data_IF_574666044446
#
_entry.id   IF_574666044446
#
_cell.length_a   1.000
_cell.length_b   1.000
_cell.length_c   1.000
_cell.angle_alpha   90.00
_cell.angle_beta   90.00
_cell.angle_gamma   90.00
#
_symmetry.space_group_name_H-M   'P 1'
#
loop_
_entity.id
_entity.type
_entity.pdbx_description
1 polymer ?
#
# COMPACT_ATOMS: atom_id res chain seq x y z
N UNK A 1 -10.70 -12.78 6.72
CA UNK A 1 -10.29 -11.69 6.21
C UNK A 1 -11.18 -10.66 5.93
N UNK A 2 -11.74 -9.52 5.98
CA UNK A 2 -12.77 -8.48 6.05
C UNK A 2 -12.42 -7.43 4.79
N UNK A 3 -13.33 -7.20 4.23
CA UNK A 3 -12.94 -6.17 3.46
C UNK A 3 -12.02 -4.95 3.36
N UNK A 4 -12.14 -4.25 4.61
CA UNK A 4 -11.14 -3.56 4.91
C UNK A 4 -9.75 -4.07 5.22
N UNK A 5 -9.94 -5.36 5.32
CA UNK A 5 -8.25 -5.76 4.98
C UNK A 5 -7.68 -5.95 4.04
N UNK A 6 -8.27 -6.14 2.96
CA UNK A 6 -7.72 -6.22 1.81
C UNK A 6 -7.54 -4.76 1.13
N UNK A 7 -8.39 -3.82 1.89
CA UNK A 7 -8.72 -2.33 1.29
C UNK A 7 -6.76 -1.84 1.83
N UNK A 8 -6.78 -2.26 3.07
CA UNK A 8 -5.35 -1.71 3.53
C UNK A 8 -4.15 -2.79 2.85
N UNK A 9 -4.13 -3.80 2.76
CA UNK A 9 -3.16 -4.49 1.93
C UNK A 9 -2.97 -4.13 0.63
N UNK A 10 -4.29 -3.73 0.30
CA UNK A 10 -4.36 -3.26 -1.58
C UNK A 10 -3.48 -1.88 -1.29
N UNK A 11 -3.82 -0.53 -0.02
CA UNK A 11 -3.37 0.54 -0.20
C UNK A 11 -1.41 0.82 -0.42
N UNK A 12 -0.96 -0.10 0.87
CA UNK A 12 -0.10 -0.47 1.32
C UNK A 12 0.84 -1.12 -0.12
N UNK A 13 0.54 -2.08 -0.54
CA UNK A 13 1.39 -2.67 -1.81
C UNK A 13 0.98 -1.80 -3.11
N UNK A 14 0.82 -0.33 -2.95
CA UNK A 14 0.74 0.71 -4.37
C UNK A 14 2.28 0.83 -4.17
N UNK A 15 3.29 1.04 -5.45
CA UNK A 15 4.80 1.34 -5.75
C UNK A 15 4.32 2.30 -7.01
N UNK A 16 3.34 2.68 -7.77
CA UNK A 16 3.14 3.77 -8.63
C UNK A 16 1.30 3.80 -9.16
N UNK A 17 1.42 4.93 -9.55
CA UNK A 17 -0.33 5.73 -9.95
C UNK A 17 0.55 5.67 -11.43
N UNK A 18 -0.58 5.61 -12.58
CA UNK A 18 -0.29 6.03 -14.27
C UNK A 18 -1.36 6.83 -14.16
N UNK A 19 -1.32 8.03 -14.04
CA UNK A 19 -2.56 9.42 -14.82
C UNK A 19 -2.45 9.63 -16.12
N UNK A 20 -3.65 10.40 -16.24
CA UNK A 20 -3.95 11.10 -17.71
C UNK A 20 -2.75 12.39 -17.30
N UNK A 21 -2.45 12.67 -18.65
CA UNK A 21 -1.81 13.88 -19.03
C UNK A 21 -2.57 14.92 -18.59
N UNK A 22 -2.76 15.82 -17.63
CA UNK A 22 -3.07 17.14 -17.19
C UNK A 22 -3.89 17.89 -18.11
N UNK A 23 -3.09 18.36 -19.12
CA UNK A 23 -3.33 18.90 -20.09
C UNK A 23 -4.04 18.11 -21.40
N UNK A 24 -3.97 17.24 -21.18
CA UNK A 24 -4.98 16.53 -22.64
C UNK A 24 -5.99 15.36 -22.00
N UNK A 25 -7.17 15.67 -21.45
CA UNK A 25 -7.66 14.27 -20.49
C UNK A 25 -8.60 13.45 -21.48
N UNK A 26 -8.21 14.18 -22.74
CA UNK A 26 -8.80 13.02 -23.36
C UNK A 26 -7.79 12.19 -24.60
N UNK A 27 -7.04 11.85 -22.96
CA UNK A 27 -6.08 10.52 -24.36
C UNK A 27 -5.89 9.68 -23.56
N UNK A 28 -7.13 9.05 -22.38
CA UNK A 28 -7.33 7.41 -22.58
C UNK A 28 -8.74 7.37 -22.08
N UNK A 29 -9.62 6.47 -22.60
CA UNK A 29 -10.37 6.29 -22.52
C UNK A 29 -10.75 5.17 -21.04
N UNK A 30 -11.13 6.48 -20.25
CA UNK A 30 -11.49 6.27 -18.56
C UNK A 30 -12.43 7.02 -18.31
N UNK A 31 -13.72 6.32 -18.08
CA UNK A 31 -14.66 7.37 -17.35
C UNK A 31 -14.25 8.57 -16.17
N UNK A 32 -14.63 9.85 -16.74
CA UNK A 32 -14.25 10.83 -16.13
C UNK A 32 -13.81 10.93 -14.80
N UNK A 33 -14.37 9.89 -13.85
CA UNK A 33 -14.45 10.07 -12.94
C UNK A 33 -12.99 9.38 -12.00
N UNK A 34 -12.11 8.42 -12.73
CA UNK A 34 -10.89 8.04 -12.34
C UNK A 34 -9.91 7.94 -13.88
N UNK A 35 -9.51 8.86 -14.04
CA UNK A 35 -8.57 9.19 -14.92
C UNK A 35 -6.93 8.44 -14.15
N UNK A 36 -6.93 7.63 -13.36
CA UNK A 36 -5.33 6.88 -12.25
C UNK A 36 -6.12 5.49 -12.09
N UNK A 37 -4.77 4.82 -12.76
CA UNK A 37 -4.19 3.46 -12.43
C UNK A 37 -3.38 3.12 -11.41
N UNK A 38 -4.14 2.04 -10.50
CA UNK A 38 -2.98 1.86 -9.34
C UNK A 38 -2.26 0.94 -9.49
N UNK A 39 -1.08 0.89 -9.70
CA UNK A 39 0.01 -0.04 -9.72
C UNK A 39 0.34 -0.57 -8.42
N UNK A 40 0.11 -2.13 -8.04
CA UNK A 40 0.42 -3.19 -7.16
C UNK A 40 1.47 -4.19 -7.11
N UNK A 41 2.46 -4.32 -5.85
CA UNK A 41 3.39 -5.10 -6.12
C UNK A 41 2.79 -6.53 -6.24
N UNK A 42 1.23 -6.72 -5.89
CA UNK A 42 0.88 -8.12 -6.06
C UNK A 42 0.44 -8.66 -7.28
N UNK A 43 0.70 -7.69 -8.07
CA UNK A 43 0.63 -8.03 -10.19
C UNK A 43 2.15 -7.80 -10.54
N UNK A 44 2.82 -8.20 -10.83
CA UNK A 44 4.37 -8.15 -11.25
C UNK A 44 4.26 -7.01 -12.86
N UNK A 45 3.12 -7.10 -13.87
CA UNK A 45 3.00 -6.96 -15.24
C UNK A 45 1.86 -6.09 -15.58
N UNK A 46 2.01 -4.95 -16.30
CA UNK A 46 0.93 -4.07 -16.42
C UNK A 46 0.96 -3.95 -18.24
N UNK A 47 -0.05 -4.31 -18.98
CA UNK A 47 0.05 -3.66 -20.35
C UNK A 47 -0.72 -2.35 -20.68
N UNK A 48 0.39 -1.33 -21.89
CA UNK A 48 -0.79 -0.24 -21.93
C UNK A 48 -0.96 -0.18 -23.25
N UNK A 49 -2.14 0.09 -24.15
CA UNK A 49 -2.68 0.39 -25.27
C UNK A 49 -3.93 1.00 -25.77
N UNK A 50 -4.61 0.84 -26.82
CA UNK A 50 -5.71 0.91 -27.07
C UNK A 50 -6.73 -0.48 -26.98
N UNK A 51 -5.72 -1.30 -27.02
CA UNK A 51 -6.66 -2.84 -26.93
C UNK A 51 -7.13 -3.26 -28.00
N UNK A 52 -8.05 -4.66 -28.29
CA UNK A 52 -8.31 -4.71 -29.39
C UNK A 52 -9.91 -4.57 -29.11
N UNK A 53 -10.08 -3.78 -28.97
CA UNK A 53 -12.09 -3.34 -28.58
C UNK A 53 -12.45 -4.29 -27.78
N UNK A 54 -12.13 -6.03 -27.30
CA UNK A 54 -12.50 -6.41 -26.13
C UNK A 54 -12.30 -5.86 -24.69
N UNK A 55 -13.11 -5.65 -23.84
CA UNK A 55 -13.47 -5.38 -22.24
C UNK A 55 -11.92 -6.53 -21.77
N UNK A 56 -10.59 -5.40 -21.05
CA UNK A 56 -9.82 -6.23 -20.46
C UNK A 56 -8.76 -6.84 -21.45
N UNK A 57 -8.55 -6.21 -22.78
CA UNK A 57 -7.44 -6.64 -23.68
C UNK A 57 -6.30 -5.63 -23.14
N UNK A 58 -6.26 -4.52 -22.38
CA UNK A 58 -4.99 -4.10 -21.87
C UNK A 58 -5.52 -3.51 -20.36
N UNK A 59 -4.23 -3.63 -19.61
CA UNK A 59 -4.61 -2.76 -18.04
C UNK A 59 -4.63 -1.70 -18.06
N UNK A 60 -3.85 -0.98 -19.28
CA UNK A 60 -3.82 0.79 -18.93
C UNK A 60 -4.49 0.79 -20.91
N UNK A 61 -6.25 1.06 -20.69
CA UNK A 61 -6.55 1.43 -21.71
C UNK A 61 -6.41 2.67 -22.26
N UNK A 62 -5.35 3.20 -23.43
CA UNK A 62 -5.55 4.24 -24.33
C UNK A 62 -7.10 4.52 -25.08
N UNK A 63 -7.40 6.11 -25.41
CA UNK A 63 -8.11 6.58 -25.73
C UNK A 63 -8.24 5.36 -27.43
N UNK A 64 -9.53 4.86 -28.32
CA UNK A 64 -9.36 4.06 -29.71
C UNK A 64 -8.90 5.10 -30.65
N UNK A 65 -8.88 6.35 -31.05
CA UNK A 65 -8.91 7.56 -31.36
C UNK A 65 -7.43 7.59 -31.53
N UNK A 66 -6.32 7.34 -30.34
CA UNK A 66 -4.97 7.65 -30.48
C UNK A 66 -4.59 6.64 -31.23
N UNK A 67 -4.09 6.82 -32.51
CA UNK A 67 -4.00 6.29 -33.63
C UNK A 67 -2.21 5.90 -33.59
N UNK A 68 -1.56 6.64 -32.91
CA UNK A 68 -0.31 6.56 -32.52
C UNK A 68 0.08 5.53 -31.80
N UNK A 69 -0.70 4.80 -30.77
CA UNK A 69 -0.57 3.90 -30.18
C UNK A 69 -0.96 2.56 -30.34
N UNK A 70 -0.35 1.57 -30.38
CA UNK A 70 -0.55 0.33 -30.80
C UNK A 70 -1.65 -0.30 -29.86
N UNK A 71 -2.11 -1.80 -30.31
CA UNK A 71 -3.19 -2.34 -29.53
C UNK A 71 -2.38 -2.72 -28.12
N UNK A 72 -1.30 -3.08 -27.97
CA UNK A 72 -0.44 -3.67 -27.16
C UNK A 72 0.81 -2.62 -27.29
N UNK A 73 1.13 -1.56 -26.82
CA UNK A 73 1.93 -0.71 -27.01
C UNK A 73 3.48 -0.26 -25.98
N UNK A 74 3.11 -0.76 -24.92
CA UNK A 74 3.98 -0.64 -23.48
C UNK A 74 3.81 -1.93 -22.61
N UNK A 75 4.74 -2.26 -22.16
CA UNK A 75 4.52 -2.76 -20.62
C UNK A 75 5.50 -2.66 -19.47
N UNK A 76 4.50 -2.19 -18.78
CA UNK A 76 5.33 -1.50 -17.42
C UNK A 76 5.71 -3.13 -16.67
N UNK A 77 6.64 -3.11 -15.70
CA UNK A 77 6.96 -4.43 -15.08
C UNK A 77 7.67 -4.06 -13.70
N UNK A 78 7.35 -4.88 -12.89
CA UNK A 78 7.67 -4.10 -11.35
C UNK A 78 8.73 -5.33 -11.04
N UNK A 79 9.77 -5.22 -10.36
CA UNK A 79 10.80 -6.26 -10.35
C UNK A 79 11.06 -6.24 -9.00
N UNK A 80 10.56 -7.24 -8.08
CA UNK A 80 10.38 -7.16 -6.85
C UNK A 80 12.01 -7.33 -5.96
N UNK A 81 12.87 -7.56 -6.54
CA UNK A 81 14.18 -8.09 -6.19
C UNK A 81 14.84 -7.09 -6.05
N UNK A 82 14.65 -6.08 -7.23
CA UNK A 82 15.63 -4.45 -7.04
C UNK A 82 13.97 -3.43 -6.10
N UNK A 83 13.30 -3.88 -6.35
CA UNK A 83 11.94 -2.62 -6.20
C UNK A 83 12.23 -1.41 -6.80
N UNK A 84 12.54 -1.94 -8.32
CA UNK A 84 11.95 -1.10 -9.64
C UNK A 84 11.42 -1.50 -10.35
N UNK A 85 9.97 -0.19 -10.85
CA UNK A 85 9.72 -0.81 -12.27
C UNK A 85 10.47 -0.57 -13.42
N UNK A 86 10.02 -1.11 -14.58
CA UNK A 86 10.77 -0.99 -16.07
C UNK A 86 9.27 -1.46 -16.74
N UNK A 87 9.66 0.08 -17.84
CA UNK A 87 9.24 0.00 -18.66
C UNK A 87 9.78 -0.50 -20.35
N UNK A 88 8.84 -1.11 -21.18
CA UNK A 88 9.35 -1.99 -21.79
C UNK A 88 8.68 -1.61 -23.26
N UNK A 89 8.89 -0.66 -24.22
CA UNK A 89 8.42 -1.14 -26.05
C UNK A 89 8.02 -2.25 -26.39
N UNK A 90 6.78 -2.59 -26.58
CA UNK A 90 6.21 -4.14 -27.32
C UNK A 90 6.61 -3.98 -28.77
N UNK A 91 7.56 -3.32 -28.89
CA UNK A 91 7.59 -3.00 -30.68
C UNK A 91 6.50 -2.33 -31.36
N UNK A 92 6.60 -1.01 -30.92
CA UNK A 92 5.06 -0.43 -31.15
C UNK A 92 5.95 0.26 -32.28
N UNK A 93 4.71 0.67 -33.33
CA UNK A 93 4.84 1.04 -34.80
C UNK A 93 5.47 2.95 -34.47
N UNK A 94 5.06 3.86 -33.71
CA UNK A 94 5.35 5.11 -33.39
C UNK A 94 6.52 5.41 -32.38
N UNK A 95 6.81 3.95 -31.44
CA UNK A 95 8.12 4.07 -30.39
C UNK A 95 7.34 4.44 -28.89
N UNK A 96 7.86 3.90 -27.61
CA UNK A 96 7.40 4.55 -26.45
C UNK A 96 9.10 5.41 -26.26
N UNK A 97 8.29 6.80 -25.67
CA UNK A 97 9.15 7.64 -24.75
C UNK A 97 8.99 7.84 -23.72
N UNK A 98 9.89 8.21 -23.30
CA UNK A 98 10.22 8.50 -21.55
C UNK A 98 11.23 9.74 -21.55
N UNK A 99 10.47 10.81 -21.03
CA UNK A 99 10.99 12.13 -20.88
C UNK A 99 11.73 12.67 -21.90
N UNK A 100 11.34 12.58 -23.36
CA UNK A 100 11.86 12.95 -24.30
C UNK A 100 12.45 11.69 -24.96
N UNK A 101 13.18 11.08 -24.52
CA UNK A 101 14.25 9.43 -24.97
C UNK A 101 13.28 8.59 -25.33
N UNK A 102 12.82 8.32 -26.47
CA UNK A 102 12.68 7.12 -27.60
C UNK A 102 13.48 5.89 -27.01
N UNK A 103 12.58 4.93 -26.54
CA UNK A 103 13.23 3.66 -26.22
C UNK A 103 13.64 2.83 -27.61
N UNK A 104 14.37 1.96 -27.23
CA UNK A 104 14.65 0.89 -28.42
C UNK A 104 13.98 -0.36 -28.11
N UNK A 105 13.32 -1.19 -28.91
CA UNK A 105 12.03 -1.82 -28.99
C UNK A 105 12.95 -3.13 -27.96
N UNK A 106 12.20 -3.68 -27.14
CA UNK A 106 12.38 -4.85 -26.16
C UNK A 106 13.32 -4.15 -25.29
N UNK A 107 13.98 -2.54 -24.72
CA UNK A 107 14.89 -2.25 -23.81
C UNK A 107 13.78 -1.99 -22.84
N UNK A 108 14.34 -2.75 -21.56
CA UNK A 108 13.75 -2.42 -20.44
C UNK A 108 14.55 -1.28 -19.71
N UNK A 109 13.64 0.29 -19.79
CA UNK A 109 13.49 0.92 -18.91
C UNK A 109 13.58 1.12 -17.51
N UNK A 110 14.20 1.68 -16.21
CA UNK A 110 13.85 1.62 -14.72
C UNK A 110 13.57 3.07 -14.85
N UNK A 111 11.69 3.21 -14.76
CA UNK A 111 11.31 3.85 -13.52
C UNK A 111 11.89 4.62 -12.49
N UNK A 112 12.93 5.34 -12.35
CA UNK A 112 13.18 5.77 -10.83
C UNK A 112 12.80 6.92 -10.57
N UNK A 113 12.78 8.07 -11.22
CA UNK A 113 12.21 9.35 -10.61
C UNK A 113 10.52 9.18 -10.09
N UNK A 114 10.21 10.52 -9.28
CA UNK A 114 8.85 10.48 -8.79
C UNK A 114 7.65 10.75 -9.42
N UNK A 115 8.24 11.11 -10.49
CA UNK A 115 7.34 11.46 -11.57
C UNK A 115 8.15 11.23 -13.26
N UNK A 116 7.53 10.70 -14.12
CA UNK A 116 7.86 10.48 -15.78
C UNK A 116 6.71 10.75 -16.06
N UNK A 117 6.66 11.61 -17.36
CA UNK A 117 6.22 11.31 -19.07
C UNK A 117 6.31 10.25 -19.95
N UNK A 118 5.59 9.46 -19.79
CA UNK A 118 5.72 8.54 -20.83
C UNK A 118 4.71 8.53 -22.05
N UNK A 119 5.24 8.74 -23.19
CA UNK A 119 4.65 9.12 -24.59
C UNK A 119 4.47 7.56 -24.97
N UNK A 120 3.31 7.09 -26.04
CA UNK A 120 2.64 6.40 -26.47
C UNK A 120 2.33 6.83 -27.89
N UNK A 121 4.05 6.77 -28.73
CA UNK A 121 3.92 7.92 -30.40
C UNK A 121 4.76 8.75 -29.79
N UNK A 122 5.11 9.67 -30.66
CA UNK A 122 6.13 10.53 -31.26
C UNK A 122 5.74 11.93 -29.74
N UNK A 123 6.25 12.60 -29.15
CA UNK A 123 6.19 13.44 -28.17
C UNK A 123 5.63 14.55 -29.27
N UNK A 124 3.71 15.53 -28.30
CA UNK A 124 3.58 16.60 -29.33
C UNK A 124 2.89 16.18 -30.28
N UNK A 125 2.93 14.75 -31.21
CA UNK A 125 1.96 14.73 -32.11
C UNK A 125 0.48 14.27 -31.66
N UNK A 126 -0.33 14.79 -32.59
CA UNK A 126 -2.18 14.86 -32.44
C UNK A 126 -2.53 14.17 -32.03
N UNK A 127 -1.83 12.26 -32.54
CA UNK A 127 -2.35 11.15 -32.26
C UNK A 127 -1.61 10.58 -31.30
N UNK A 128 -0.45 10.87 -30.51
CA UNK A 128 -0.17 10.07 -29.43
C UNK A 128 -1.18 10.45 -28.81
N UNK A 129 -0.49 9.43 -27.44
CA UNK A 129 -1.07 9.65 -25.83
C UNK A 129 -0.03 9.95 -25.03
N UNK A 130 0.22 10.62 -24.05
CA UNK A 130 0.62 10.47 -22.39
C UNK A 130 0.32 10.26 -21.48
N UNK A 131 0.68 9.24 -20.89
CA UNK A 131 0.78 8.85 -19.35
C UNK A 131 1.64 9.51 -18.70
N UNK A 132 1.01 9.73 -17.10
CA UNK A 132 2.60 10.54 -16.47
C UNK A 132 2.52 9.34 -15.22
N UNK A 133 3.33 8.84 -15.05
CA UNK A 133 4.12 7.52 -14.06
C UNK A 133 4.24 8.60 -12.91
N UNK A 134 3.49 8.44 -11.84
CA UNK A 134 3.90 8.54 -10.53
C UNK A 134 4.90 7.18 -9.55
N UNK A 135 5.86 7.57 -8.82
CA UNK A 135 6.50 6.75 -8.60
C UNK A 135 6.33 6.69 -6.60
N UNK A 136 5.18 6.31 -5.83
CA UNK A 136 4.67 6.21 -4.85
C UNK A 136 5.69 5.70 -3.68
N UNK A 137 6.51 4.80 -4.58
CA UNK A 137 7.45 3.99 -3.81
C UNK A 137 8.77 4.80 -3.48
N UNK A 138 8.91 6.71 -4.12
CA UNK A 138 9.88 7.33 -3.93
C UNK A 138 9.14 8.28 -2.50
N UNK A 139 8.27 8.37 -2.37
CA UNK A 139 7.56 8.99 -1.41
C UNK A 139 6.74 8.38 -0.19
N UNK A 140 7.00 7.10 -0.31
CA UNK A 140 6.39 5.95 0.48
C UNK A 140 7.84 5.24 1.00
N UNK A 141 8.07 6.09 2.45
CA UNK A 141 9.36 5.55 2.77
C UNK A 141 8.98 3.93 3.32
N UNK A 142 7.95 3.91 4.14
CA UNK A 142 7.54 2.57 4.45
C UNK A 142 7.61 1.44 3.41
N UNK A 143 6.71 1.91 2.29
CA UNK A 143 6.32 0.97 0.83
C UNK A 143 8.51 0.36 0.46
N UNK A 144 9.36 1.93 0.54
CA UNK A 144 10.57 1.60 0.17
C UNK A 144 11.07 0.68 0.93
N UNK A 145 10.85 0.10 2.32
CA UNK A 145 11.51 -0.59 3.20
C UNK A 145 10.67 -1.82 3.31
N UNK A 146 9.36 -2.15 3.07
CA UNK A 146 8.50 -3.24 3.22
C UNK A 146 7.45 -3.64 2.62
N UNK A 147 7.11 -4.95 2.04
CA UNK A 147 5.91 -5.32 1.23
C UNK A 147 5.17 -5.89 2.24
N UNK A 148 3.94 -5.90 2.31
CA UNK A 148 2.59 -6.27 2.87
C UNK A 148 2.28 -7.36 2.46
N UNK A 149 2.62 -8.62 3.77
CA UNK A 149 2.15 -9.94 3.00
C UNK A 149 0.62 -10.46 3.73
N UNK A 150 0.22 -9.73 4.87
CA UNK A 150 -1.02 -10.13 5.11
C UNK A 150 -1.30 -9.38 6.52
N UNK A 151 -2.86 -9.46 6.87
CA UNK A 151 -3.15 -9.00 7.98
C UNK A 151 -3.19 -9.92 9.18
N UNK A 152 -2.23 -9.65 10.69
CA UNK A 152 -2.30 -10.63 10.98
C UNK A 152 -3.04 -10.41 12.65
N UNK A 153 -3.87 -9.32 13.15
CA UNK A 153 -4.73 -9.27 14.00
C UNK A 153 -5.31 -7.77 13.86
N UNK A 154 -6.37 -7.52 14.22
CA UNK A 154 -7.40 -6.44 13.77
C UNK A 154 -7.71 -5.92 15.75
N UNK A 155 -7.60 -4.38 16.17
CA UNK A 155 -7.58 -4.39 17.42
C UNK A 155 -8.57 -2.95 16.86
N UNK A 156 -8.93 -2.06 18.49
CA UNK A 156 -9.53 -0.89 18.77
C UNK A 156 -9.22 0.03 17.75
N UNK A 157 -7.60 0.33 17.94
CA UNK A 157 -7.03 1.19 17.03
C UNK A 157 -6.46 1.24 15.94
N UNK A 158 -6.41 0.22 15.30
CA UNK A 158 -6.25 -0.63 14.04
C UNK A 158 -5.24 -2.29 13.87
N UNK A 159 -5.08 -1.85 12.96
CA UNK A 159 -4.60 -3.78 12.11
C UNK A 159 -2.91 -3.54 12.42
N UNK A 160 -2.60 -5.19 12.52
CA UNK A 160 -1.24 -5.59 13.08
C UNK A 160 -1.11 -6.18 11.68
N UNK A 161 0.23 -6.54 10.55
CA UNK A 161 0.17 -6.72 9.48
C UNK A 161 1.72 -7.56 9.74
N UNK A 162 1.40 -8.66 9.07
CA UNK A 162 2.62 -9.31 8.62
C UNK A 162 3.40 -8.53 7.64
N UNK A 163 4.73 -8.08 7.66
CA UNK A 163 5.42 -7.68 6.63
C UNK A 163 6.84 -8.19 6.21
N UNK A 164 7.32 -8.03 5.38
CA UNK A 164 8.74 -8.61 4.93
C UNK A 164 9.35 -7.60 4.74
N UNK A 165 10.60 -7.18 5.13
CA UNK A 165 11.35 -6.40 4.67
C UNK A 165 12.32 -6.46 2.93
N UNK A 166 12.20 -5.31 2.71
CA UNK A 166 12.54 -5.48 1.25
C UNK A 166 13.69 -6.26 0.87
N UNK A 167 15.39 -5.72 1.45
CA UNK A 167 16.51 -6.08 1.52
C UNK A 167 16.76 -7.08 2.00
N UNK A 168 15.64 -7.78 2.89
CA UNK A 168 16.37 -9.25 3.42
C UNK A 168 14.72 -9.66 3.90
N UNK A 169 14.81 -10.38 2.66
CA UNK A 169 13.21 -11.02 2.97
C UNK A 169 12.79 -12.28 3.89
N UNK A 170 13.96 -12.44 5.18
CA UNK A 170 14.06 -12.99 5.62
C UNK A 170 13.37 -12.75 6.71
N UNK A 171 13.37 -11.46 7.15
CA UNK A 171 13.30 -10.45 8.00
C UNK A 171 11.92 -9.85 8.40
N UNK A 172 10.98 -10.94 8.49
CA UNK A 172 9.48 -11.03 8.70
C UNK A 172 9.35 -10.03 10.10
N UNK A 173 8.78 -9.08 10.25
CA UNK A 173 7.93 -8.23 10.71
C UNK A 173 6.71 -8.10 11.47
N UNK A 174 6.60 -7.74 12.70
CA UNK A 174 5.15 -7.27 12.82
C UNK A 174 4.94 -5.52 12.91
N UNK A 175 3.78 -4.93 12.03
CA UNK A 175 3.40 -3.96 12.07
C UNK A 175 2.55 -3.54 12.53
N UNK A 176 2.01 -2.73 13.42
CA UNK A 176 0.97 -1.88 14.32
C UNK A 176 0.55 -0.73 12.97
N UNK A 177 -0.20 -0.67 12.17
CA UNK A 177 -0.96 0.37 12.00
C UNK A 177 -2.30 0.70 12.96
N UNK A 178 -1.96 2.68 13.33
CA UNK A 178 -2.68 2.90 13.81
C UNK A 178 -3.18 3.94 13.67
N UNK A 179 -4.59 4.63 13.24
CA UNK A 179 -5.85 5.64 12.67
C UNK A 179 -5.47 6.10 14.06
N UNK A 180 -5.44 7.61 13.87
CA UNK A 180 -5.22 8.98 14.46
C UNK A 180 -6.14 9.68 13.82
N UNK A 181 -7.08 10.94 15.05
CA UNK A 181 -7.71 12.00 14.45
C UNK A 181 -6.46 12.81 14.73
N UNK A 182 -6.88 14.28 14.13
CA UNK A 182 -6.31 15.21 14.53
C UNK A 182 -7.52 16.35 15.27
N UNK A 183 -8.43 15.85 15.93
CA UNK A 183 -9.04 16.19 16.45
C UNK A 183 -9.67 15.68 17.77
N UNK A 184 -10.13 16.27 19.04
CA UNK A 184 -10.12 15.39 20.31
C UNK A 184 -11.17 15.16 20.80
N UNK A 185 -12.24 14.78 19.93
CA UNK A 185 -13.47 14.85 20.27
C UNK A 185 -13.99 13.40 19.55
N UNK A 186 -12.85 12.42 19.22
CA UNK A 186 -13.67 11.26 18.80
C UNK A 186 -12.60 10.25 19.31
N UNK A 187 -12.95 8.92 18.96
CA UNK A 187 -12.43 7.80 20.03
C UNK A 187 -11.27 7.37 19.60
N UNK A 188 -10.16 7.82 18.52
CA UNK A 188 -9.36 7.55 18.45
C UNK A 188 -8.16 7.95 18.93
N UNK A 189 -7.38 8.00 18.84
CA UNK A 189 -5.98 8.35 19.73
C UNK A 189 -5.38 9.72 18.66
N UNK A 190 -5.05 10.50 19.28
CA UNK A 190 -4.27 11.93 18.59
C UNK A 190 -2.83 11.71 18.42
N UNK A 191 -2.20 12.00 17.57
CA UNK A 191 -0.66 12.13 17.26
C UNK A 191 0.31 12.18 18.62
N UNK A 192 0.02 12.95 19.08
CA UNK A 192 0.53 13.36 20.42
C UNK A 192 0.55 11.73 20.96
N UNK A 193 -0.69 10.73 21.21
CA UNK A 193 -0.89 10.40 21.97
C UNK A 193 0.11 9.10 21.88
N UNK A 194 0.15 9.04 20.20
CA UNK A 194 1.02 7.86 19.76
C UNK A 194 2.57 8.16 19.67
N UNK A 195 2.95 9.86 19.69
CA UNK A 195 3.76 9.74 20.03
C UNK A 195 4.75 9.60 21.34
N UNK A 196 3.86 10.00 22.29
CA UNK A 196 4.22 9.45 23.90
C UNK A 196 4.09 8.08 23.95
N UNK A 197 3.65 7.02 23.03
CA UNK A 197 3.55 5.60 23.15
C UNK A 197 4.64 5.33 22.37
N UNK A 198 4.78 5.72 21.10
CA UNK A 198 6.68 5.32 20.80
C UNK A 198 7.42 6.11 21.84
N UNK A 199 7.58 7.02 22.55
CA UNK A 199 8.52 7.74 23.30
C UNK A 199 8.61 6.69 24.50
N UNK A 200 8.27 6.27 25.40
CA UNK A 200 8.02 5.30 26.37
C UNK A 200 8.18 3.59 25.90
N UNK A 201 7.76 3.04 24.29
CA UNK A 201 8.62 2.04 24.12
C UNK A 201 9.81 2.19 23.82
N UNK A 202 10.26 3.88 23.38
CA UNK A 202 11.62 4.07 23.23
C UNK A 202 12.74 3.34 24.39
N UNK A 203 11.72 3.89 25.28
CA UNK A 203 12.48 4.06 26.70
C UNK A 203 12.48 2.86 27.35
N UNK A 204 12.10 2.22 27.06
CA UNK A 204 11.88 0.14 27.57
C UNK A 204 12.95 -0.59 26.05
N UNK A 205 13.39 0.07 25.50
CA UNK A 205 14.25 -0.94 24.61
C UNK A 205 15.17 -1.71 25.36
N UNK A 206 15.76 -2.82 24.74
CA UNK A 206 16.50 -3.76 25.21
C UNK A 206 16.33 -4.85 26.69
N UNK A 207 14.82 -4.36 27.06
CA UNK A 207 14.60 -5.51 28.23
C UNK A 207 14.45 -6.65 27.28
N UNK A 208 14.80 -7.81 27.73
CA UNK A 208 15.02 -9.26 27.48
C UNK A 208 13.43 -9.51 27.24
N UNK A 209 12.55 -8.99 27.93
CA UNK A 209 11.07 -9.18 28.03
C UNK A 209 10.55 -8.07 27.47
N UNK A 210 10.78 -7.13 27.08
CA UNK A 210 9.76 -6.21 26.15
C UNK A 210 10.16 -6.56 24.48
N UNK A 211 9.16 -6.05 23.87
CA UNK A 211 9.81 -6.36 22.56
C UNK A 211 10.62 -4.70 21.41
N UNK A 212 11.31 -5.00 21.50
CA UNK A 212 12.23 -4.29 20.77
C UNK A 212 11.44 -3.06 19.98
N UNK A 213 10.95 -1.67 19.70
CA UNK A 213 10.59 -0.75 18.62
C UNK A 213 11.54 -0.98 17.50
N UNK A 214 11.52 -1.08 16.26
CA UNK A 214 12.52 -0.84 15.41
C UNK A 214 12.76 0.34 14.48
N UNK A 215 11.52 0.62 13.88
CA UNK A 215 11.11 1.45 13.07
C UNK A 215 10.08 2.22 13.52
N UNK A 216 9.37 3.89 13.11
CA UNK A 216 8.71 4.45 13.30
C UNK A 216 8.13 5.36 11.75
N UNK A 217 7.36 5.16 11.25
CA UNK A 217 6.18 5.99 10.04
C UNK A 217 5.55 6.50 10.14
N UNK A 218 5.74 8.11 9.74
CA UNK A 218 4.52 8.61 9.94
C UNK A 218 4.24 9.32 8.64
N UNK A 219 2.61 8.53 7.87
CA UNK A 219 2.04 9.24 6.66
C UNK A 219 0.92 9.42 6.89
N UNK A 220 1.31 11.55 7.10
CA UNK A 220 0.35 11.87 7.27
C UNK A 220 -0.86 12.33 6.47
N UNK A 221 -0.33 11.82 4.67
CA UNK A 221 -1.34 11.58 3.77
C UNK A 221 -2.09 10.77 3.53
N UNK A 222 -2.45 9.24 4.47
CA UNK A 222 -2.92 8.39 4.57
C UNK A 222 -3.78 8.24 6.41
N UNK A 223 -3.11 9.69 6.89
CA UNK A 223 -3.71 9.58 8.36
C UNK A 223 -3.41 8.11 9.64
N UNK A 224 -2.12 7.98 9.21
CA UNK A 224 -1.68 6.74 9.19
C UNK A 224 -0.31 6.59 10.07
N UNK A 225 0.09 6.10 11.35
CA UNK A 225 0.96 5.72 12.04
C UNK A 225 1.30 4.77 12.26
N UNK A 226 2.85 4.43 11.61
CA UNK A 226 3.28 2.66 11.36
C UNK A 226 4.61 2.57 12.38
N UNK A 227 3.93 1.50 13.62
CA UNK A 227 5.28 1.20 14.37
C UNK A 227 5.65 -0.21 14.26
N UNK A 228 7.04 -0.33 13.80
CA UNK A 228 7.94 -1.86 13.76
C UNK A 228 8.02 -2.13 14.80
N UNK A 229 8.16 -3.09 14.97
CA UNK A 229 9.07 -3.79 16.30
C UNK A 229 9.24 -5.49 16.90
N UNK A 230 10.25 -5.64 17.12
CA UNK A 230 11.08 -7.12 17.20
C UNK A 230 12.68 -6.61 17.45
N UNK A 231 12.53 -7.68 18.89
CA UNK A 231 13.24 -8.85 18.74
C UNK A 231 12.78 -9.30 20.74
N UNK A 232 13.37 -10.27 20.57
CA UNK A 232 13.23 -11.11 22.33
C UNK A 232 14.68 -12.38 22.05
N UNK A 233 15.79 -12.14 22.94
CA UNK A 233 15.91 -13.21 23.37
C UNK A 233 15.75 -14.30 24.35
N UNK A 234 15.28 -14.91 24.86
CA UNK A 234 14.62 -16.41 25.26
C UNK A 234 15.05 -15.94 27.18
N UNK A 235 14.37 -15.83 27.74
CA UNK A 235 13.47 -17.14 28.34
C UNK A 235 12.71 -15.98 29.47
N UNK A 236 11.79 -17.41 30.40
CA UNK A 236 9.97 -17.18 30.90
C UNK A 236 10.35 -16.37 32.14
N UNK A 237 8.99 -15.63 33.18
CA UNK A 237 8.14 -15.15 34.30
C UNK A 237 7.39 -14.41 34.59
N UNK A 238 6.35 -14.31 35.16
CA UNK A 238 5.24 -13.44 34.71
C UNK A 238 4.61 -12.13 35.03
N UNK A 239 3.69 -11.26 34.57
CA UNK A 239 2.51 -10.21 34.29
C UNK A 239 2.86 -8.97 35.08
N UNK A 240 2.62 -7.52 34.76
CA UNK A 240 1.55 -7.34 34.45
C UNK A 240 1.29 -6.50 32.90
N UNK A 241 -0.01 -5.92 32.51
CA UNK A 241 -0.34 -5.47 30.85
C UNK A 241 0.19 -3.85 30.72
N UNK A 242 0.32 -3.33 29.34
CA UNK A 242 0.37 -2.45 28.96
C UNK A 242 0.28 -2.46 27.04
N UNK A 243 -0.19 -2.36 26.20
CA UNK A 243 -0.95 -2.88 24.94
C UNK A 243 0.51 -2.91 24.02
N UNK A 244 0.59 -3.90 23.10
CA UNK A 244 1.41 -4.50 22.71
C UNK A 244 2.14 -5.03 21.17
N UNK A 245 3.32 -4.83 20.69
CA UNK A 245 3.12 -5.72 19.63
C UNK A 245 4.73 -6.76 19.66
N UNK A 246 4.77 -7.23 19.06
CA UNK A 246 5.06 -9.45 19.68
C UNK A 246 5.93 -9.62 18.20
N UNK A 247 6.94 -10.51 18.31
CA UNK A 247 7.51 -11.45 17.15
C UNK A 247 6.59 -11.95 16.40
N UNK A 248 6.54 -12.10 14.94
CA UNK A 248 5.53 -13.01 14.69
C UNK A 248 5.82 -14.76 15.17
N UNK A 249 4.75 -15.11 15.93
CA UNK A 249 4.98 -16.24 16.74
C UNK A 249 3.93 -17.21 15.94
N UNK A 250 4.17 -17.98 15.42
CA UNK A 250 3.46 -18.58 14.22
C UNK A 250 2.63 -19.89 15.21
N UNK A 251 2.24 -19.67 16.57
CA UNK A 251 1.95 -19.90 17.19
C UNK A 251 0.31 -18.59 18.04
N UNK A 252 0.71 -17.56 18.18
CA UNK A 252 -0.10 -16.71 18.44
C UNK A 252 0.17 -16.34 19.39
N UNK A 253 -1.48 -16.07 20.24
CA UNK A 253 -1.17 -15.43 21.59
C UNK A 253 -1.17 -16.23 22.54
N UNK A 254 -0.74 -15.81 23.73
CA UNK A 254 -0.59 -16.98 25.24
C UNK A 254 -1.88 -17.19 25.57
N UNK A 255 -3.18 -16.17 25.17
CA UNK A 255 -4.50 -16.56 25.65
C UNK A 255 -4.78 -18.22 24.50
N UNK A 256 -4.32 -17.81 23.51
CA UNK A 256 -4.89 -18.37 22.19
C UNK A 256 -4.45 -20.08 22.11
N UNK A 257 -2.58 -20.21 23.05
CA UNK A 257 -1.90 -21.28 23.36
C UNK A 257 -2.20 -21.81 24.30
N UNK A 258 -3.17 -21.07 25.74
CA UNK A 258 -3.70 -22.04 26.47
C UNK A 258 -4.88 -22.75 26.58
N UNK A 259 -5.58 -22.46 25.26
CA UNK A 259 -6.76 -22.70 24.90
C UNK A 259 -7.86 -22.39 25.25
N UNK A 260 -7.41 -20.99 25.59
CA UNK A 260 -8.76 -20.29 26.77
C UNK A 260 -9.61 -19.82 25.43
N UNK A 261 -11.05 -19.88 25.47
CA UNK A 261 -12.07 -19.25 24.64
C UNK A 261 -11.93 -17.91 24.76
N UNK A 262 -12.19 -17.52 23.87
CA UNK A 262 -12.45 -15.99 23.39
C UNK A 262 -13.15 -15.73 24.61
N UNK A 263 -13.55 -14.33 25.19
CA UNK A 263 -15.04 -14.18 26.05
C UNK A 263 -14.86 -13.32 25.15
N UNK A 264 -15.84 -13.29 24.28
CA UNK A 264 -17.11 -12.88 23.70
C UNK A 264 -17.64 -11.73 24.24
N UNK A 265 -17.06 -10.46 24.81
CA UNK A 265 -18.22 -10.19 25.69
C UNK A 265 -19.84 -10.04 25.05
N UNK A 266 -20.47 -10.31 24.78
CA UNK A 266 -21.78 -10.52 24.70
C UNK A 266 -22.18 -9.26 25.08
N UNK A 267 -21.96 -8.13 24.08
CA UNK A 267 -22.64 -6.97 23.93
C UNK A 267 -24.06 -7.45 23.73
N UNK A 268 -25.09 -7.87 24.81
CA UNK A 268 -26.64 -7.87 24.24
C UNK A 268 -27.05 -6.29 23.97
N UNK A 269 -27.82 -6.33 22.98
CA UNK A 269 -28.40 -5.07 22.52
C UNK A 269 -29.23 -4.59 24.02
N UNK A 270 -28.99 -3.61 24.06
CA UNK A 270 -29.90 -2.47 24.78
C UNK A 270 -31.27 -2.48 24.32
N UNK A 271 -32.15 -3.14 24.77
CA UNK A 271 -33.46 -3.54 24.09
C UNK A 271 -34.22 -1.68 24.37
N UNK A 272 -34.24 -1.17 23.32
CA UNK A 272 -34.69 0.05 23.56
C UNK A 272 -36.86 -0.36 23.44
N UNK A 273 -37.30 -0.27 24.64
CA UNK A 273 -38.48 -0.63 24.79
C UNK A 273 -38.40 -0.12 26.07
N UNK A 274 -38.58 1.49 26.67
CA UNK A 274 -39.57 2.12 27.71
C UNK A 274 -39.32 3.48 27.79
N UNK A 275 -40.81 4.14 28.18
CA UNK A 275 -40.80 5.14 28.35
C UNK A 275 -40.96 6.47 26.88
N UNK A 276 -42.40 6.55 26.87
CA UNK A 276 -43.39 7.51 26.92
C UNK A 276 -44.75 7.38 26.77
N UNK A 277 -45.77 6.77 27.54
CA UNK A 277 -46.94 7.22 27.91
C UNK A 277 -47.63 7.52 28.91
N UNK A 278 -47.56 8.80 28.69
CA UNK A 278 -48.79 10.06 29.79
C UNK A 278 -49.58 10.48 28.88
N UNK A 279 -51.00 10.83 28.49
CA UNK A 279 -52.37 11.31 28.40
C UNK A 279 -51.72 13.02 28.09
#
# INVERSE_FOLDING_TARGET
MTGQDIEIISALNVFAEVLCHPQRPDHLDVPSSSQRVVLRTTKASWTIGRGDGSLNSVDIKVADTRLSTSRVHARLEWHGDSNVAYIHDMNSTYGTWVDGRRLTAGEGVPLKDERLEIWLGVPGGGQSSCVVYVNKMRVNTFAQTYAVESVVGSGRYGNVLKCLRRDDLAAIRAVKIIKYTGYTYETLPTLSDIRDSVSIMTTVQHDPHVCDLIDTFDNPGLSMFCVFILRMKQSWDAYPLVVIVMPYYPLGNLRDALGETPICQSTSPLSSSEIFDTR
#
